data_IF_815153828578
#
_entry.id   IF_815153828578
#
_cell.length_a   1.000
_cell.length_b   1.000
_cell.length_c   1.000
_cell.angle_alpha   90.00
_cell.angle_beta   90.00
_cell.angle_gamma   90.00
#
_symmetry.space_group_name_H-M   'P 1'
#
loop_
_entity.id
_entity.type
_entity.pdbx_description
1 polymer ?
#
# COMPACT_ATOMS: atom_id res chain seq x y z
N UNK A 1 -5.03 13.87 -14.58
CA UNK A 1 -5.51 13.15 -13.51
C UNK A 1 -4.15 12.82 -13.15
N UNK A 2 -3.66 13.27 -11.67
CA UNK A 2 -2.55 12.67 -11.09
C UNK A 2 -2.62 11.23 -10.81
N UNK A 3 -1.85 10.71 -11.81
CA UNK A 3 -1.39 8.82 -11.30
C UNK A 3 -0.51 8.78 -10.12
N UNK A 4 -0.99 8.33 -9.11
CA UNK A 4 -0.08 7.68 -8.31
C UNK A 4 0.59 6.76 -8.54
N UNK A 5 2.07 6.70 -8.35
CA UNK A 5 2.78 5.64 -8.08
C UNK A 5 2.88 4.74 -7.44
N UNK A 6 3.05 3.71 -7.22
CA UNK A 6 2.79 2.32 -6.08
C UNK A 6 1.78 2.30 -6.08
N UNK A 7 0.74 2.10 -6.38
CA UNK A 7 -0.68 1.71 -5.98
C UNK A 7 -0.74 0.19 -6.13
N UNK A 8 -1.58 -0.78 -4.82
CA UNK A 8 -1.24 -2.17 -5.05
C UNK A 8 -1.38 -3.00 -6.11
N UNK A 9 -2.60 -2.55 -6.89
CA UNK A 9 -2.85 -3.11 -8.22
C UNK A 9 -1.32 -2.95 -9.58
N UNK A 10 -0.86 -2.02 -9.27
CA UNK A 10 0.60 -2.08 -10.07
C UNK A 10 1.61 -3.33 -9.09
N UNK A 11 1.87 -2.66 -7.97
CA UNK A 11 2.94 -4.00 -7.06
C UNK A 11 2.45 -5.29 -7.09
N UNK A 12 0.90 -5.54 -7.36
CA UNK A 12 0.74 -6.94 -7.53
C UNK A 12 -0.60 -7.37 -8.54
N UNK A 13 -0.05 -7.38 -9.63
CA UNK A 13 -1.16 -6.83 -10.84
C UNK A 13 -1.37 -8.61 -11.20
N UNK A 14 -0.94 -9.77 -10.67
CA UNK A 14 -1.14 -11.25 -10.58
C UNK A 14 -2.13 -11.67 -9.79
N UNK A 15 -1.98 -10.67 -8.73
CA UNK A 15 -3.09 -11.35 -7.15
C UNK A 15 -4.50 -10.06 -7.67
N UNK A 16 -4.76 -9.61 -8.35
CA UNK A 16 -5.53 -8.29 -8.97
C UNK A 16 -7.50 -8.73 -7.90
N UNK A 17 -7.44 -10.37 -8.63
CA UNK A 17 -8.64 -11.73 -7.95
C UNK A 17 -8.48 -11.88 -6.51
N UNK A 18 -7.89 -12.32 -6.07
CA UNK A 18 -7.43 -12.41 -4.96
C UNK A 18 -7.09 -10.81 -3.47
N UNK A 19 -6.82 -10.08 -3.71
CA UNK A 19 -6.89 -8.78 -3.20
C UNK A 19 -8.13 -8.86 -3.24
N UNK A 20 -8.90 -8.28 -4.42
CA UNK A 20 -10.76 -8.24 -4.78
C UNK A 20 -11.44 -9.04 -3.45
N UNK A 21 -10.81 -10.36 -3.75
CA UNK A 21 -11.48 -11.39 -2.43
C UNK A 21 -11.14 -11.19 -1.12
N UNK A 22 -10.07 -11.01 -0.99
CA UNK A 22 -9.72 -10.55 0.60
C UNK A 22 -9.79 -8.97 1.23
N UNK A 23 -9.97 -8.32 0.12
CA UNK A 23 -10.85 -7.33 0.57
C UNK A 23 -12.35 -7.37 1.09
N UNK A 24 -12.50 -8.02 0.76
CA UNK A 24 -14.26 -8.28 1.19
C UNK A 24 -14.69 -9.03 2.11
N UNK A 25 -13.32 -10.52 2.51
CA UNK A 25 -13.49 -10.89 3.30
C UNK A 25 -12.78 -11.05 4.41
N UNK A 26 -11.81 -10.70 4.08
CA UNK A 26 -10.78 -10.25 5.65
C UNK A 26 -10.41 -9.29 5.53
N UNK A 27 -11.09 -8.37 6.69
CA UNK A 27 -11.23 -7.33 7.77
C UNK A 27 -9.46 -6.68 7.88
N UNK A 28 -9.06 -7.69 8.20
CA UNK A 28 -7.11 -7.16 8.18
C UNK A 28 -6.48 -6.96 7.26
N UNK A 29 -6.72 -7.56 6.17
CA UNK A 29 -6.46 -7.26 4.64
C UNK A 29 -6.85 -5.74 4.03
N UNK A 30 -8.35 -5.72 4.79
CA UNK A 30 -8.85 -4.25 4.28
C UNK A 30 -8.23 -3.55 4.67
N UNK A 31 -7.85 -3.63 6.40
CA UNK A 31 -6.80 -2.07 6.64
C UNK A 31 -5.55 -2.23 6.18
N UNK A 32 -4.75 -3.11 6.41
CA UNK A 32 -3.60 -3.19 5.50
C UNK A 32 -3.47 -2.35 4.39
N UNK A 33 -4.71 -2.49 3.24
CA UNK A 33 -4.49 -1.94 1.94
C UNK A 33 -5.03 -0.96 2.12
N UNK A 34 -5.75 -0.64 3.07
CA UNK A 34 -6.21 1.12 3.20
C UNK A 34 -5.30 1.78 3.58
N UNK A 35 -4.44 1.50 5.07
CA UNK A 35 -3.45 2.37 5.05
C UNK A 35 -2.37 2.05 3.91
N UNK A 36 -2.26 1.50 3.42
CA UNK A 36 -0.96 1.35 2.41
C UNK A 36 -1.79 2.69 1.34
N UNK A 37 -2.83 2.44 0.91
CA UNK A 37 -2.75 3.66 -0.19
C UNK A 37 -2.87 4.77 0.71
N UNK A 38 -3.34 5.37 1.77
CA UNK A 38 -2.88 6.32 2.66
C UNK A 38 -1.66 7.12 2.81
N UNK A 39 -0.42 6.34 3.38
CA UNK A 39 0.71 6.37 3.30
C UNK A 39 1.61 6.55 1.95
N UNK A 40 1.27 5.66 0.82
CA UNK A 40 1.77 5.96 -0.41
C UNK A 40 0.75 7.44 -0.57
N UNK A 41 -0.12 7.93 -0.82
CA UNK A 41 -0.51 9.12 -0.95
C UNK A 41 0.15 9.87 -0.08
N UNK A 42 0.41 9.61 0.90
CA UNK A 42 1.10 10.85 2.18
C UNK A 42 2.33 10.70 0.91
N UNK A 43 3.33 9.96 1.27
CA UNK A 43 4.16 10.07 0.00
C UNK A 43 4.77 10.92 -0.97
N UNK A 44 3.55 10.10 -1.66
CA UNK A 44 3.14 11.34 -3.40
C UNK A 44 2.79 13.05 -2.89
N UNK A 45 2.07 13.12 -2.14
CA UNK A 45 2.08 14.78 -1.93
C UNK A 45 3.10 15.67 -0.80
N UNK A 46 4.23 14.54 -0.26
CA UNK A 46 5.41 15.28 0.29
C UNK A 46 6.63 15.13 -1.30
N UNK A 47 6.75 14.44 -1.85
CA UNK A 47 7.19 14.52 -2.80
C UNK A 47 6.84 15.12 -3.88
N UNK A 48 5.88 15.32 -4.56
CA UNK A 48 5.21 16.77 -5.22
C UNK A 48 5.10 17.73 -4.90
N UNK A 49 6.00 18.38 -3.46
CA UNK A 49 5.85 19.69 -2.75
C UNK A 49 4.29 20.32 -2.64
N UNK A 50 3.55 19.57 -2.75
CA UNK A 50 1.47 19.60 -2.31
C UNK A 50 1.65 19.64 -0.63
N UNK A 51 2.46 18.95 -0.15
CA UNK A 51 2.41 19.02 1.65
C UNK A 51 4.07 17.95 1.71
N UNK A 52 4.91 18.61 1.53
CA UNK A 52 6.19 18.68 2.16
C UNK A 52 6.08 18.36 3.27
N UNK A 53 7.19 17.39 3.82
CA UNK A 53 7.19 16.94 5.45
C UNK A 53 9.03 16.74 5.75
N UNK A 54 9.05 16.75 7.05
CA UNK A 54 10.63 16.88 7.20
C UNK A 54 11.07 15.32 6.72
N UNK A 55 12.89 15.47 6.06
CA UNK A 55 13.11 14.37 5.48
C UNK A 55 12.87 13.16 6.67
N UNK A 56 13.21 13.20 7.81
CA UNK A 56 13.08 11.85 8.58
C UNK A 56 11.53 11.33 8.82
N UNK A 57 10.48 12.39 8.22
CA UNK A 57 9.33 11.68 8.66
C UNK A 57 8.69 10.86 7.31
N UNK A 58 9.65 11.66 6.01
CA UNK A 58 9.36 10.94 4.56
C UNK A 58 10.07 9.58 4.67
N UNK A 59 11.54 9.54 5.41
CA UNK A 59 11.99 8.00 5.48
C UNK A 59 10.93 7.62 6.47
N UNK A 60 10.44 7.63 7.47
CA UNK A 60 9.51 6.73 8.08
C UNK A 60 8.46 6.65 7.41
N UNK A 61 7.58 7.12 6.71
CA UNK A 61 7.00 6.70 5.45
C UNK A 61 6.87 5.74 4.44
N UNK A 62 7.97 6.12 4.11
CA UNK A 62 8.92 4.97 3.14
C UNK A 62 8.88 3.62 3.92
N UNK A 63 9.47 3.38 5.13
CA UNK A 63 9.78 2.19 5.81
C UNK A 63 8.56 1.88 6.05
N UNK A 64 7.21 2.41 6.84
CA UNK A 64 6.22 1.63 6.62
C UNK A 64 5.41 1.26 5.56
N UNK A 65 5.38 1.77 4.23
CA UNK A 65 4.93 1.56 2.66
C UNK A 65 5.16 0.29 2.65
N UNK A 66 6.61 -0.09 2.77
CA UNK A 66 7.20 -1.37 2.64
C UNK A 66 7.13 -2.44 3.39
N UNK A 67 7.12 -2.08 4.93
CA UNK A 67 6.55 -3.07 6.02
C UNK A 67 5.03 -3.64 5.56
N UNK A 68 4.24 -2.71 5.11
CA UNK A 68 2.41 -2.85 4.84
C UNK A 68 3.10 -3.23 3.59
N UNK A 69 3.90 -3.30 2.56
CA UNK A 69 3.80 -4.34 0.90
C UNK A 69 4.18 -5.78 1.75
N UNK A 70 5.40 -5.82 2.43
CA UNK A 70 5.56 -7.14 2.63
C UNK A 70 4.39 -8.12 3.54
N UNK A 71 3.49 -7.68 4.34
CA UNK A 71 2.85 -7.60 4.77
C UNK A 71 1.28 -8.34 3.96
N UNK A 72 1.13 -7.59 3.15
CA UNK A 72 0.11 -7.65 2.20
C UNK A 72 0.24 -9.03 1.39
N UNK A 73 1.91 -8.82 0.82
CA UNK A 73 2.58 -10.16 0.22
C UNK A 73 2.78 -11.25 0.65
N UNK A 74 2.73 -11.34 2.11
CA UNK A 74 2.41 -12.51 3.20
C UNK A 74 1.44 -13.04 3.24
N UNK A 75 0.15 -12.12 3.08
CA UNK A 75 -0.98 -12.72 3.15
C UNK A 75 -1.95 -12.90 1.67
N UNK A 76 -1.27 -12.25 0.70
CA UNK A 76 -1.43 -12.57 -0.92
C UNK A 76 -1.01 -14.79 -1.24
N UNK A 77 0.19 -14.56 -0.63
CA UNK A 77 1.01 -15.57 -0.73
C UNK A 77 0.57 -16.94 -0.13
N UNK A 78 -0.44 -16.73 0.72
CA UNK A 78 -1.03 -17.72 1.88
C UNK A 78 -2.08 -18.21 0.92
N UNK A 79 -1.60 -19.09 0.11
CA UNK A 79 -2.63 -20.02 -0.70
C UNK A 79 -4.00 -20.82 0.40
N UNK A 80 -4.84 -20.59 0.57
CA UNK A 80 -6.08 -21.17 1.18
C UNK A 80 -5.89 -22.66 0.86
N UNK A 81 -5.24 -23.44 1.64
CA UNK A 81 -5.05 -24.70 1.93
C UNK A 81 -6.08 -25.90 1.50
#
# INVERSE_FOLDING_TARGET
MSHVPHELHEEFPEAAERMSELRKTDAHFAKLADRYHEVNRAIHRAETNVEPCAEEHEHEMRRERMRLKDEIAGMLSKTAG
#
